data_IF_905279588524
#
_entry.id   IF_905279588524
#
_cell.length_a   1.000
_cell.length_b   1.000
_cell.length_c   1.000
_cell.angle_alpha   90.00
_cell.angle_beta   90.00
_cell.angle_gamma   90.00
#
_symmetry.space_group_name_H-M   'P 1'
#
loop_
_entity.id
_entity.type
_entity.pdbx_description
1 polymer ?
#
# COMPACT_ATOMS: atom_id res chain seq x y z
N UNK A 1 -6.62 -22.03 -5.49
CA UNK A 1 -7.74 -21.47 -6.00
C UNK A 1 -9.38 -21.42 -5.14
N UNK A 2 -9.92 -22.17 -4.53
CA UNK A 2 -10.55 -22.62 -3.42
C UNK A 2 -10.43 -22.15 -2.23
N UNK A 3 -9.69 -21.83 -1.96
CA UNK A 3 -8.93 -21.08 -0.47
C UNK A 3 -8.95 -19.65 -0.53
N UNK A 4 -8.19 -19.03 -1.89
CA UNK A 4 -8.53 -17.56 -2.07
C UNK A 4 -9.94 -17.41 -2.47
N UNK A 5 -10.86 -18.28 -3.26
CA UNK A 5 -12.23 -17.98 -3.00
C UNK A 5 -13.04 -17.53 -1.86
N UNK A 6 -12.33 -18.89 -0.52
CA UNK A 6 -12.87 -18.96 0.76
C UNK A 6 -12.47 -17.28 1.59
N UNK A 7 -11.37 -16.95 1.20
CA UNK A 7 -11.45 -15.36 2.20
C UNK A 7 -11.69 -14.30 1.40
N UNK A 8 -12.08 -14.43 -0.19
CA UNK A 8 -12.55 -13.15 -0.73
C UNK A 8 -13.81 -13.08 -0.80
N UNK A 9 -14.47 -14.03 -1.18
CA UNK A 9 -15.99 -13.55 -0.82
C UNK A 9 -16.75 -12.74 0.31
N UNK A 10 -16.51 -12.67 1.99
CA UNK A 10 -16.76 -12.40 3.05
C UNK A 10 -16.07 -11.17 2.88
N UNK A 11 -14.90 -10.36 2.21
CA UNK A 11 -14.60 -9.53 2.34
C UNK A 11 -15.15 -8.52 1.12
N UNK A 12 -15.84 -9.27 -0.13
CA UNK A 12 -16.69 -8.44 -1.12
C UNK A 12 -17.66 -8.65 -0.19
N UNK A 13 -18.08 -9.39 0.16
CA UNK A 13 -19.53 -8.84 0.73
C UNK A 13 -19.65 -7.70 1.51
N UNK A 14 -18.51 -8.11 2.51
CA UNK A 14 -18.54 -7.00 3.49
C UNK A 14 -18.73 -5.73 2.85
N UNK A 15 -17.38 -5.19 1.75
CA UNK A 15 -17.12 -4.26 0.72
C UNK A 15 -18.35 -3.74 0.12
N UNK A 16 -19.36 -4.51 -1.06
CA UNK A 16 -20.02 -4.19 -1.35
C UNK A 16 -20.75 -2.65 -1.48
N UNK A 17 -20.07 -1.77 -1.08
CA UNK A 17 -20.56 -0.32 -1.01
C UNK A 17 -19.33 0.45 -1.46
N UNK A 18 -18.54 -0.59 -1.55
CA UNK A 18 -17.12 0.10 -2.13
C UNK A 18 -16.83 -0.06 -3.35
N UNK A 19 -16.17 0.02 -3.94
CA UNK A 19 -14.99 0.02 -5.62
C UNK A 19 -13.96 -0.78 -5.32
N UNK A 20 -14.08 -1.98 -5.42
CA UNK A 20 -13.08 -2.85 -4.79
C UNK A 20 -12.54 -3.56 -6.04
N UNK A 21 -11.24 -3.42 -5.55
CA UNK A 21 -9.75 -3.78 -6.45
C UNK A 21 -9.19 -4.76 -6.10
N UNK A 22 -8.88 -6.16 -6.24
CA UNK A 22 -8.55 -6.72 -5.85
C UNK A 22 -6.83 -7.14 -6.72
N UNK A 23 -6.10 -7.24 -5.80
CA UNK A 23 -4.88 -6.72 -6.69
C UNK A 23 -3.37 -7.82 -6.26
N UNK A 24 -2.89 -8.79 -6.97
CA UNK A 24 -2.23 -9.94 -7.05
C UNK A 24 -0.84 -10.10 -7.50
N UNK A 25 0.24 -10.49 -6.81
CA UNK A 25 1.45 -10.95 -7.15
C UNK A 25 1.32 -12.34 -8.80
N UNK A 26 2.64 -12.70 -8.64
CA UNK A 26 2.74 -13.61 -9.44
C UNK A 26 2.51 -14.88 -9.06
N UNK A 27 2.23 -14.67 -7.65
CA UNK A 27 1.53 -16.33 -7.07
C UNK A 27 -0.01 -16.20 -7.42
N UNK A 28 -0.42 -15.46 -7.14
CA UNK A 28 -1.87 -15.33 -7.50
C UNK A 28 -2.41 -14.90 -9.42
N UNK A 29 -1.49 -15.46 -10.05
CA UNK A 29 -1.51 -15.32 -11.44
C UNK A 29 -2.52 -16.09 -12.21
N UNK A 30 -3.30 -16.73 -11.16
CA UNK A 30 -4.79 -18.05 -11.68
C UNK A 30 -5.13 -17.21 -12.41
N UNK A 31 -6.04 -17.61 -13.98
CA UNK A 31 -7.00 -17.27 -15.17
C UNK A 31 -8.00 -17.35 -14.16
N UNK A 32 -8.25 -18.59 -14.08
CA UNK A 32 -9.27 -19.24 -13.06
C UNK A 32 -10.01 -18.07 -11.95
N UNK A 33 -9.20 -17.87 -10.80
CA UNK A 33 -9.11 -17.06 -9.81
C UNK A 33 -9.77 -15.39 -11.29
N UNK A 34 -8.58 -14.93 -12.09
CA UNK A 34 -9.35 -13.94 -12.22
C UNK A 34 -10.57 -13.97 -12.97
N UNK A 35 -11.11 -14.80 -13.80
CA UNK A 35 -12.35 -15.17 -13.98
C UNK A 35 -13.83 -15.57 -12.94
N UNK A 36 -13.45 -15.64 -11.87
CA UNK A 36 -14.24 -15.97 -10.60
C UNK A 36 -14.61 -14.31 -10.04
N UNK A 37 -13.69 -13.39 -9.85
CA UNK A 37 -13.37 -12.20 -9.41
C UNK A 37 -14.38 -11.61 -10.51
N UNK A 38 -14.12 -11.68 -12.02
CA UNK A 38 -15.06 -10.76 -12.62
C UNK A 38 -16.47 -11.07 -12.86
N UNK A 39 -16.66 -12.27 -11.98
CA UNK A 39 -17.75 -12.97 -12.53
C UNK A 39 -18.62 -12.35 -11.25
N UNK A 40 -17.84 -12.11 -10.04
CA UNK A 40 -18.64 -11.22 -8.54
C UNK A 40 -18.54 -9.75 -9.13
N UNK A 41 -18.45 -9.54 -10.50
CA UNK A 41 -18.25 -7.76 -10.94
C UNK A 41 -17.10 -6.81 -9.98
N UNK A 42 -16.11 -7.08 -9.38
CA UNK A 42 -15.19 -6.17 -8.96
C UNK A 42 -14.15 -6.67 -9.85
N UNK A 43 -13.44 -5.48 -9.43
CA UNK A 43 -12.55 -5.02 -10.34
C UNK A 43 -10.97 -6.03 -9.90
N UNK A 44 -10.18 -6.05 -10.66
CA UNK A 44 -8.75 -6.79 -10.59
C UNK A 44 -7.51 -6.79 -11.10
N UNK A 45 -6.73 -6.56 -10.76
CA UNK A 45 -5.06 -6.62 -11.29
C UNK A 45 -4.10 -7.70 -10.83
N UNK A 46 -4.17 -8.26 -11.43
CA UNK A 46 -2.80 -9.95 -11.37
C UNK A 46 -1.80 -9.89 -12.04
N UNK A 47 -0.77 -9.80 -11.25
CA UNK A 47 0.07 -9.95 -12.33
C UNK A 47 0.66 -11.27 -12.82
N UNK A 48 0.95 -11.54 -13.97
CA UNK A 48 1.15 -12.87 -14.54
C UNK A 48 2.67 -13.56 -14.68
N UNK A 49 3.11 -14.45 -14.68
CA UNK A 49 4.28 -15.22 -15.26
C UNK A 49 4.42 -14.79 -16.57
N UNK A 50 5.75 -14.30 -17.32
CA UNK A 50 5.80 -14.75 -18.96
C UNK A 50 5.68 -15.55 -19.89
N UNK A 51 5.91 -16.78 -19.20
CA UNK A 51 5.33 -17.70 -20.19
C UNK A 51 3.55 -18.02 -20.45
N UNK A 52 2.85 -17.52 -19.53
CA UNK A 52 1.82 -17.57 -20.10
C UNK A 52 1.01 -17.39 -21.16
N UNK A 53 0.40 -17.63 -21.69
CA UNK A 53 0.30 -17.48 -23.41
C UNK A 53 -1.41 -16.78 -23.50
N UNK A 54 -1.42 -15.60 -24.61
CA UNK A 54 -2.16 -14.83 -24.94
C UNK A 54 -2.71 -14.75 -26.20
N UNK A 55 -3.50 -14.22 -26.73
CA UNK A 55 -3.89 -14.08 -28.49
C UNK A 55 -4.76 -12.96 -27.92
N UNK A 56 -4.27 -11.84 -29.24
CA UNK A 56 -5.43 -10.73 -29.33
C UNK A 56 -5.60 -11.02 -30.62
N UNK A 57 -7.15 -10.56 -30.89
CA UNK A 57 -8.08 -11.00 -31.92
C UNK A 57 -7.84 -12.37 -32.66
N UNK A 58 -7.70 -12.46 -33.60
CA UNK A 58 -7.88 -13.69 -34.42
C UNK A 58 -6.17 -14.21 -34.97
N UNK A 59 -5.37 -13.49 -34.35
CA UNK A 59 -3.79 -13.70 -34.09
C UNK A 59 -3.52 -15.44 -33.52
N UNK A 60 -2.52 -15.83 -33.44
CA UNK A 60 -1.97 -16.65 -32.73
C UNK A 60 -1.30 -16.89 -31.49
N UNK A 61 -1.66 -17.41 -30.27
CA UNK A 61 -1.22 -17.76 -28.75
C UNK A 61 0.09 -17.42 -29.07
N UNK A 62 0.80 -16.73 -28.44
CA UNK A 62 2.26 -16.09 -27.72
C UNK A 62 1.99 -15.94 -26.21
N UNK A 63 3.59 -16.00 -26.09
CA UNK A 63 3.46 -16.03 -24.45
C UNK A 63 3.86 -14.88 -24.39
N UNK A 64 3.38 -13.90 -22.96
CA UNK A 64 3.57 -12.96 -22.98
C UNK A 64 4.88 -12.07 -22.83
N UNK A 65 6.24 -13.21 -22.50
CA UNK A 65 7.86 -12.65 -23.05
C UNK A 65 7.86 -12.19 -24.20
N UNK A 66 7.04 -12.93 -25.56
CA UNK A 66 7.48 -12.07 -26.92
C UNK A 66 6.76 -11.05 -27.35
N UNK A 67 5.85 -10.31 -25.88
CA UNK A 67 6.13 -8.68 -26.05
C UNK A 67 6.70 -8.02 -26.41
N UNK A 68 7.47 -7.62 -27.10
CA UNK A 68 9.08 -6.40 -27.01
C UNK A 68 8.67 -5.43 -26.42
N UNK A 69 8.99 -4.91 -25.33
CA UNK A 69 9.21 -3.67 -24.26
C UNK A 69 10.55 -3.53 -23.71
N UNK A 70 11.05 -2.60 -24.08
CA UNK A 70 12.05 -1.51 -23.22
C UNK A 70 11.75 -0.84 -21.86
N UNK A 71 12.71 -1.15 -21.22
CA UNK A 71 12.33 -0.15 -19.74
C UNK A 71 12.29 1.57 -20.01
N UNK A 72 11.33 1.76 -19.09
CA UNK A 72 10.05 2.80 -19.46
C UNK A 72 9.47 2.74 -20.23
N UNK A 73 9.14 1.66 -21.18
CA UNK A 73 7.90 1.64 -21.54
C UNK A 73 6.89 0.96 -21.47
N UNK A 74 5.84 1.18 -21.72
CA UNK A 74 4.14 0.41 -21.49
C UNK A 74 3.37 0.01 -22.53
N UNK A 75 2.77 -0.91 -22.42
CA UNK A 75 1.49 -1.38 -23.54
C UNK A 75 0.63 -1.59 -23.03
N UNK A 76 -0.80 -1.33 -23.45
CA UNK A 76 -2.03 -1.56 -23.37
C UNK A 76 -2.50 -2.81 -24.47
N UNK A 77 -3.16 -3.80 -24.41
CA UNK A 77 -4.01 -4.71 -24.83
C UNK A 77 -5.36 -5.35 -24.31
N UNK A 78 -6.04 -4.54 -25.61
CA UNK A 78 -7.87 -4.34 -24.71
C UNK A 78 -8.25 -6.07 -25.30
N UNK A 79 -9.20 -6.59 -24.72
CA UNK A 79 -9.81 -7.76 -25.08
C UNK A 79 -8.92 -8.99 -25.50
N UNK A 80 -7.95 -9.25 -24.58
CA UNK A 80 -7.16 -10.55 -25.32
C UNK A 80 -8.01 -12.08 -24.21
N UNK A 81 -7.49 -13.10 -24.90
CA UNK A 81 -7.39 -14.39 -24.76
C UNK A 81 -6.27 -15.25 -24.02
N UNK A 82 -6.70 -14.92 -22.39
CA UNK A 82 -5.34 -15.60 -22.18
C UNK A 82 -5.83 -17.08 -21.41
N UNK A 83 -4.40 -17.45 -21.36
CA UNK A 83 -4.36 -19.02 -21.94
C UNK A 83 -4.70 -19.84 -22.95
N UNK A 84 -4.05 -20.75 -23.63
CA UNK A 84 -4.75 -21.34 -24.87
C UNK A 84 -4.96 -22.65 -24.37
N UNK A 85 -5.14 -23.06 -23.31
CA UNK A 85 -5.68 -24.06 -22.79
C UNK A 85 -7.11 -24.11 -22.13
N UNK A 86 -7.67 -22.71 -21.71
CA UNK A 86 -8.63 -22.38 -20.93
C UNK A 86 -9.73 -21.11 -21.93
N UNK A 87 -8.32 -20.49 -22.29
CA UNK A 87 -9.16 -19.73 -23.64
C UNK A 87 -10.13 -18.46 -23.21
N UNK A 88 -9.99 -18.11 -21.71
CA UNK A 88 -10.87 -17.25 -21.48
C UNK A 88 -10.42 -15.70 -21.61
N UNK A 89 -11.48 -15.04 -22.03
CA UNK A 89 -11.38 -14.23 -23.10
C UNK A 89 -11.96 -12.42 -22.53
N UNK A 90 -12.07 -11.55 -23.36
CA UNK A 90 -12.12 -10.54 -22.48
C UNK A 90 -11.53 -9.75 -21.65
N UNK A 91 -10.41 -10.07 -20.90
CA UNK A 91 -9.84 -9.37 -20.16
C UNK A 91 -8.27 -8.50 -21.22
N UNK A 92 -7.87 -7.40 -20.63
CA UNK A 92 -6.74 -6.40 -20.56
C UNK A 92 -5.93 -7.16 -19.82
N UNK A 93 -4.77 -6.78 -20.86
CA UNK A 93 -3.35 -6.93 -20.33
C UNK A 93 -2.56 -5.07 -20.43
N UNK A 94 -2.00 -5.11 -19.23
CA UNK A 94 -1.61 -3.94 -19.08
C UNK A 94 0.11 -3.99 -18.78
N UNK A 95 1.26 -3.91 -19.75
CA UNK A 95 2.42 -4.47 -19.94
C UNK A 95 3.32 -3.05 -19.46
N UNK A 96 3.74 -3.13 -17.85
CA UNK A 96 4.62 -1.88 -17.79
C UNK A 96 5.71 -2.41 -17.80
N UNK A 97 7.07 -1.49 -18.14
CA UNK A 97 8.75 -2.33 -17.50
C UNK A 97 8.72 -0.57 -16.91
N UNK A 98 9.52 -0.46 -15.85
CA UNK A 98 9.55 0.96 -14.61
C UNK A 98 11.01 0.78 -15.55
N UNK A 99 11.31 2.00 -15.71
CA UNK A 99 12.53 3.30 -16.63
C UNK A 99 13.32 2.56 -15.26
N UNK A 100 14.96 2.87 -15.38
CA UNK A 100 16.08 2.26 -14.37
C UNK A 100 15.98 3.54 -13.37
N UNK A 101 16.58 3.58 -12.52
CA UNK A 101 16.29 4.51 -11.35
C UNK A 101 17.52 4.20 -10.55
N UNK A 102 19.03 4.86 -10.23
CA UNK A 102 19.95 5.17 -9.63
C UNK A 102 19.94 3.32 -9.73
N UNK A 103 20.60 3.16 -10.65
CA UNK A 103 21.12 1.94 -11.31
C UNK A 103 20.55 0.39 -10.80
N UNK A 104 19.19 0.64 -10.25
CA UNK A 104 17.91 0.01 -10.03
C UNK A 104 17.55 -0.56 -11.64
N UNK A 105 17.20 -1.28 -12.10
CA UNK A 105 16.55 -1.81 -12.91
C UNK A 105 15.48 -3.08 -12.53
N UNK A 106 14.46 -3.20 -12.95
CA UNK A 106 13.66 -4.32 -12.79
C UNK A 106 14.07 -5.45 -13.55
N UNK A 107 14.19 -6.71 -13.41
CA UNK A 107 14.31 -7.87 -14.87
C UNK A 107 13.88 -7.95 -15.77
N UNK A 108 12.35 -7.85 -15.72
CA UNK A 108 11.38 -8.33 -16.23
C UNK A 108 10.38 -6.82 -16.27
N UNK A 109 9.22 -7.15 -17.48
CA UNK A 109 8.69 -6.09 -17.43
C UNK A 109 7.43 -6.65 -16.47
N UNK A 110 6.11 -5.69 -15.70
CA UNK A 110 4.98 -6.35 -15.42
C UNK A 110 3.85 -6.69 -16.50
N UNK A 111 3.81 -7.95 -16.15
CA UNK A 111 2.30 -8.45 -17.35
C UNK A 111 0.81 -8.40 -16.19
N UNK A 112 0.07 -7.43 -16.26
CA UNK A 112 -1.20 -6.97 -15.46
C UNK A 112 -2.42 -7.21 -16.04
N UNK A 113 -2.85 -8.89 -15.70
CA UNK A 113 -3.87 -8.88 -16.21
C UNK A 113 -5.37 -8.17 -15.40
N UNK A 114 -6.30 -7.52 -16.25
CA UNK A 114 -7.32 -7.27 -15.19
C UNK A 114 -8.44 -6.79 -16.11
N UNK A 115 -9.57 -6.51 -15.46
CA UNK A 115 -10.58 -5.73 -16.52
C UNK A 115 -10.54 -4.55 -16.35
N UNK A 116 -9.93 -3.84 -15.57
CA UNK A 116 -9.63 -2.18 -15.85
C UNK A 116 -9.73 -1.89 -17.21
N UNK A 117 -10.51 -0.49 -17.40
CA UNK A 117 -10.16 0.03 -19.36
C UNK A 117 -8.72 0.56 -19.59
N UNK A 118 -8.04 0.57 -18.67
CA UNK A 118 -6.51 1.45 -19.05
C UNK A 118 -5.77 1.11 -17.98
N UNK A 119 -4.35 1.41 -19.04
CA UNK A 119 -3.08 1.23 -18.38
C UNK A 119 -2.71 1.71 -17.16
N UNK A 120 -2.95 3.11 -16.71
CA UNK A 120 -2.61 4.04 -15.73
C UNK A 120 -2.85 3.97 -14.54
N UNK A 121 -4.55 3.44 -14.49
CA UNK A 121 -5.03 2.69 -13.50
C UNK A 121 -4.94 1.15 -12.89
N UNK A 122 -4.82 0.74 -14.00
CA UNK A 122 -4.04 -0.64 -13.51
C UNK A 122 -2.80 -0.55 -12.84
N UNK A 123 -1.80 0.02 -13.64
CA UNK A 123 -0.65 0.50 -12.78
C UNK A 123 -0.47 0.90 -11.95
N UNK A 124 -1.76 1.92 -11.37
CA UNK A 124 -1.49 2.55 -10.61
C UNK A 124 -2.09 1.76 -9.16
N UNK A 125 -3.16 0.95 -9.51
CA UNK A 125 -3.52 -0.12 -8.18
C UNK A 125 -2.73 -1.04 -8.16
N UNK A 126 -2.05 -1.52 -8.91
CA UNK A 126 -0.64 -2.57 -8.74
C UNK A 126 0.13 -1.89 -7.43
N UNK A 127 0.57 -0.89 -7.85
CA UNK A 127 1.71 0.03 -6.87
C UNK A 127 0.96 0.10 -5.36
N UNK A 128 -0.23 -0.15 -5.06
CA UNK A 128 -0.94 -0.02 -3.62
C UNK A 128 -0.19 -1.09 -3.27
N UNK A 129 -0.05 -2.51 -3.66
CA UNK A 129 0.67 -3.60 -3.92
C UNK A 129 1.62 -3.62 -2.48
N UNK A 130 2.45 -2.54 -2.67
CA UNK A 130 3.71 -2.30 -1.94
C UNK A 130 3.40 -1.52 -0.73
N UNK A 131 2.21 -1.32 0.15
CA UNK A 131 1.42 -1.27 0.82
C UNK A 131 1.53 -2.51 2.03
N UNK A 132 1.35 -3.83 1.26
CA UNK A 132 1.40 -4.71 2.11
C UNK A 132 2.45 -5.17 3.11
N UNK A 133 3.45 -4.73 2.21
CA UNK A 133 4.81 -5.21 2.70
C UNK A 133 5.51 -4.38 3.47
N UNK A 134 4.99 -3.10 3.56
CA UNK A 134 5.16 -1.65 4.44
C UNK A 134 4.50 -2.81 5.59
N UNK A 135 3.32 -2.96 5.74
CA UNK A 135 2.34 -3.32 6.59
C UNK A 135 2.66 -4.91 7.41
N UNK A 136 3.08 -5.47 6.61
CA UNK A 136 4.35 -6.80 7.05
C UNK A 136 5.34 -6.23 7.53
N UNK A 137 6.21 -5.33 7.35
CA UNK A 137 7.53 -5.13 8.14
C UNK A 137 7.07 -4.40 9.24
N UNK A 138 6.09 -3.59 9.50
CA UNK A 138 5.75 -2.57 10.94
C UNK A 138 5.42 -3.43 11.48
N UNK A 139 4.47 -4.85 11.32
CA UNK A 139 4.01 -5.80 11.97
C UNK A 139 5.05 -6.93 12.33
N UNK A 140 6.05 -7.21 12.07
CA UNK A 140 7.41 -8.37 12.02
C UNK A 140 8.00 -7.02 13.08
N UNK A 141 8.92 -6.11 12.68
CA UNK A 141 9.82 -5.52 13.52
C UNK A 141 9.94 -3.97 13.61
N UNK A 142 8.80 -3.27 12.93
CA UNK A 142 8.71 -2.28 12.59
C UNK A 142 7.44 -1.39 14.04
N UNK A 143 6.85 -2.21 15.09
CA UNK A 143 6.32 -1.51 15.82
C UNK A 143 5.89 -2.52 16.80
N UNK A 144 5.37 -3.31 16.19
CA UNK A 144 4.33 -4.86 17.36
C UNK A 144 5.27 -5.88 17.27
N UNK A 145 6.18 -6.47 17.07
CA UNK A 145 7.17 -7.47 16.98
C UNK A 145 6.13 -8.79 17.12
N UNK A 146 5.55 -8.93 16.16
CA UNK A 146 4.54 -10.18 16.09
C UNK A 146 5.74 -11.51 15.68
N UNK A 147 6.82 -11.75 15.65
CA UNK A 147 7.27 -12.78 15.22
C UNK A 147 8.16 -12.89 16.64
N UNK A 148 7.99 -12.30 17.28
CA UNK A 148 9.33 -12.38 18.31
C UNK A 148 8.39 -12.73 19.56
N UNK A 149 6.65 -12.42 19.24
CA UNK A 149 5.09 -13.02 20.19
C UNK A 149 5.91 -14.74 20.95
N UNK A 150 6.35 -15.47 20.17
CA UNK A 150 6.02 -17.34 20.46
C UNK A 150 4.52 -17.88 20.88
N UNK A 151 3.83 -16.70 20.02
CA UNK A 151 2.43 -16.99 20.87
C UNK A 151 1.87 -18.43 19.58
N UNK A 152 1.13 -19.22 20.60
CA UNK A 152 0.24 -20.16 19.93
C UNK A 152 -0.62 -20.18 18.90
N UNK A 153 -1.23 -20.58 17.48
CA UNK A 153 -1.48 -20.45 16.56
C UNK A 153 -2.73 -19.63 16.91
N UNK A 154 -3.79 -19.83 18.34
CA UNK A 154 -5.16 -19.40 18.62
C UNK A 154 -4.76 -18.51 19.37
N UNK A 155 -3.47 -17.95 19.73
CA UNK A 155 -3.34 -16.86 20.46
C UNK A 155 -2.85 -15.83 19.28
N UNK A 156 -2.15 -16.34 18.44
CA UNK A 156 -1.59 -15.78 17.29
C UNK A 156 -3.32 -14.80 16.05
N UNK A 157 -3.90 -15.64 16.03
CA UNK A 157 -5.55 -15.15 15.48
C UNK A 157 -5.91 -13.75 16.63
N UNK A 158 -5.92 -13.67 17.89
CA UNK A 158 -6.36 -12.51 18.59
C UNK A 158 -5.63 -11.67 18.52
N UNK A 159 -4.25 -11.80 18.26
CA UNK A 159 -2.89 -11.34 18.78
C UNK A 159 -2.99 -10.23 17.23
N UNK A 160 -3.33 -10.90 15.97
CA UNK A 160 -3.74 -10.19 14.71
C UNK A 160 -4.63 -9.13 14.56
N UNK A 161 -5.53 -9.58 14.93
CA UNK A 161 -6.78 -8.77 15.59
C UNK A 161 -6.37 -7.64 16.14
N UNK A 162 -5.92 -7.57 17.23
CA UNK A 162 -5.60 -6.41 17.90
C UNK A 162 -4.96 -5.78 17.18
N UNK A 163 -3.24 -6.22 17.06
CA UNK A 163 -2.57 -5.40 15.76
C UNK A 163 -3.47 -4.82 14.60
N UNK A 164 -4.37 -5.25 14.05
CA UNK A 164 -5.03 -4.92 13.09
C UNK A 164 -5.58 -3.37 13.63
N UNK A 165 -6.46 -3.71 14.26
CA UNK A 165 -6.98 -2.62 14.86
C UNK A 165 -6.21 -1.22 15.56
N UNK A 166 -5.37 -1.80 16.22
CA UNK A 166 -3.96 -0.75 16.85
C UNK A 166 -2.88 -0.12 15.67
N UNK A 167 -2.81 -0.83 14.42
CA UNK A 167 -3.03 0.07 13.37
C UNK A 167 -3.14 0.49 12.26
N UNK A 168 -4.67 0.36 12.33
CA UNK A 168 -5.78 1.28 11.78
C UNK A 168 -5.83 2.37 12.41
N UNK A 169 -5.73 2.11 13.91
CA UNK A 169 -5.64 3.09 14.83
C UNK A 169 -4.75 4.47 14.43
N UNK A 170 -3.57 4.35 14.59
CA UNK A 170 -2.30 4.92 14.76
C UNK A 170 -2.14 5.57 13.04
N UNK A 171 -2.60 4.24 12.18
CA UNK A 171 -2.96 5.11 10.48
C UNK A 171 -3.75 6.47 9.98
N UNK A 172 -5.06 6.17 11.05
CA UNK A 172 -5.95 7.04 10.91
C UNK A 172 -5.51 8.67 11.94
N UNK A 173 -5.01 7.75 12.54
CA UNK A 173 -4.43 9.54 13.67
C UNK A 173 -3.17 10.14 12.72
N UNK A 174 -2.29 9.71 12.26
CA UNK A 174 -1.10 10.17 11.65
C UNK A 174 -1.55 10.35 9.70
N UNK A 175 -2.57 9.93 9.63
CA UNK A 175 -3.61 10.62 8.24
C UNK A 175 -3.73 11.83 8.97
N UNK A 176 -4.66 12.43 10.17
CA UNK A 176 -5.37 13.43 10.23
C UNK A 176 -4.14 14.30 10.80
N UNK A 177 -2.90 13.86 11.55
CA UNK A 177 -1.50 14.45 11.89
C UNK A 177 -1.56 15.44 10.48
N UNK A 178 -0.92 14.73 9.55
CA UNK A 178 -0.56 14.87 8.34
C UNK A 178 -1.06 15.92 7.59
N UNK A 179 -2.58 15.84 7.27
CA UNK A 179 -3.71 16.72 6.70
C UNK A 179 -3.51 17.91 7.39
N UNK A 180 -3.15 18.09 9.09
CA UNK A 180 -3.12 19.52 9.60
C UNK A 180 -1.71 20.07 9.37
N UNK A 181 -0.83 19.49 8.73
CA UNK A 181 0.68 19.59 8.18
C UNK A 181 1.11 19.99 9.67
N UNK A 182 1.35 18.79 10.80
CA UNK A 182 1.97 18.65 11.97
C UNK A 182 2.95 17.48 11.82
N UNK A 183 2.76 16.94 11.03
CA UNK A 183 3.59 15.71 10.69
C UNK A 183 5.14 15.90 10.94
N UNK A 184 5.75 17.41 10.40
CA UNK A 184 6.86 17.70 10.64
C UNK A 184 7.84 17.99 12.01
N UNK A 185 6.41 17.39 13.29
CA UNK A 185 6.86 18.16 14.59
C UNK A 185 6.99 16.32 15.21
N UNK A 186 6.80 15.43 14.30
CA UNK A 186 6.92 14.41 15.11
C UNK A 186 8.34 13.60 13.96
N UNK A 187 8.05 13.67 12.83
CA UNK A 187 8.80 13.37 11.92
C UNK A 187 10.54 14.12 11.29
N UNK A 188 11.76 13.06 10.93
CA UNK A 188 12.63 14.37 10.36
C UNK A 188 12.27 15.07 9.45
N UNK A 189 12.92 16.55 9.68
CA UNK A 189 12.75 17.42 8.92
C UNK A 189 12.79 16.96 6.86
N UNK A 190 12.45 17.74 6.38
CA UNK A 190 13.00 16.90 4.77
C UNK A 190 14.28 17.46 4.46
N UNK A 191 14.78 16.52 4.16
CA UNK A 191 16.32 16.40 3.91
C UNK A 191 16.09 17.26 1.98
N UNK A 192 17.04 18.04 2.00
CA UNK A 192 17.39 18.19 0.68
C UNK A 192 17.29 17.65 -0.66
N UNK A 193 16.73 17.63 -1.38
CA UNK A 193 16.88 16.52 -2.31
C UNK A 193 15.73 15.45 -2.60
N UNK A 194 14.70 15.73 -1.75
CA UNK A 194 14.00 14.45 -0.77
C UNK A 194 12.50 14.99 -1.55
N UNK A 195 11.83 14.34 -2.43
CA UNK A 195 10.45 15.04 -2.63
C UNK A 195 9.28 14.45 -2.06
N UNK A 196 9.34 12.96 -1.49
CA UNK A 196 8.91 12.18 -0.66
C UNK A 196 8.71 12.37 0.83
N UNK A 197 7.40 11.98 1.42
CA UNK A 197 7.69 11.64 2.87
C UNK A 197 8.71 10.55 2.86
N UNK A 198 9.64 10.81 4.04
CA UNK A 198 10.09 9.59 5.06
C UNK A 198 9.49 8.11 6.00
N UNK A 199 8.42 9.10 6.46
CA UNK A 199 7.50 8.25 7.08
C UNK A 199 6.33 7.82 6.98
N UNK A 200 5.79 6.93 7.35
CA UNK A 200 4.36 6.33 6.65
C UNK A 200 3.15 7.34 7.46
N UNK A 201 1.96 7.15 7.52
CA UNK A 201 1.35 7.71 8.27
C UNK A 201 1.15 6.74 9.48
N UNK A 202 1.25 5.30 9.60
CA UNK A 202 0.97 4.43 10.39
C UNK A 202 2.36 4.85 11.34
N UNK A 203 3.81 5.35 10.97
CA UNK A 203 4.30 5.31 11.88
C UNK A 203 4.40 7.10 12.53
N UNK A 204 4.11 8.22 11.71
CA UNK A 204 3.46 9.22 12.05
C UNK A 204 2.11 9.03 13.28
N UNK A 205 1.63 8.37 13.44
CA UNK A 205 0.24 8.30 14.67
C UNK A 205 1.05 7.34 15.83
N UNK A 206 1.69 6.38 15.50
CA UNK A 206 2.09 5.61 16.26
C UNK A 206 3.19 7.01 17.55
N UNK A 207 4.25 7.45 16.82
CA UNK A 207 5.29 8.10 17.56
C UNK A 207 4.58 9.68 17.55
N UNK A 208 3.62 10.40 17.22
CA UNK A 208 2.77 11.39 17.88
C UNK A 208 2.60 10.90 19.00
N UNK A 209 1.95 9.82 19.25
CA UNK A 209 0.92 9.80 20.53
C UNK A 209 2.08 9.84 21.58
N UNK A 210 3.78 9.30 21.50
CA UNK A 210 4.79 9.06 22.24
C UNK A 210 5.18 10.96 22.81
N UNK A 211 5.09 11.78 21.55
CA UNK A 211 5.24 12.73 21.19
C UNK A 211 4.45 13.88 22.51
N UNK A 212 3.31 13.28 22.25
CA UNK A 212 2.73 13.89 23.30
C UNK A 212 2.58 13.81 24.56
N UNK A 213 2.57 11.92 24.93
CA UNK A 213 3.40 11.92 26.33
C UNK A 213 4.78 12.64 27.12
N UNK A 214 5.20 12.33 26.08
CA UNK A 214 6.68 12.90 26.71
C UNK A 214 6.30 14.54 27.07
N UNK A 215 6.04 15.14 25.97
CA UNK A 215 5.53 16.69 26.49
C UNK A 215 4.82 16.99 27.43
N UNK A 216 4.01 16.13 27.92
CA UNK A 216 3.45 16.33 29.29
C UNK A 216 4.61 16.42 30.24
N UNK A 217 4.93 15.08 29.95
CA UNK A 217 6.36 14.98 31.48
C UNK A 217 6.91 16.45 31.41
N UNK A 218 6.98 16.80 30.13
CA UNK A 218 8.53 18.35 30.40
C UNK A 218 7.27 19.56 30.22
N UNK A 219 6.64 19.63 30.39
CA UNK A 219 5.26 21.03 30.40
C UNK A 219 6.26 21.79 31.26
N UNK A 220 6.29 21.83 32.27
CA UNK A 220 6.38 22.86 33.13
C UNK A 220 7.83 23.59 32.53
N UNK A 221 9.07 22.66 31.93
CA UNK A 221 10.07 23.28 31.58
C UNK A 221 10.03 24.18 30.20
N UNK A 222 8.87 23.55 29.96
CA UNK A 222 8.75 24.23 28.26
C UNK A 222 7.90 25.83 28.89
N UNK A 223 7.48 25.92 29.93
CA UNK A 223 6.55 27.23 30.33
C UNK A 223 7.58 27.88 30.86
N UNK A 224 8.19 27.22 31.48
CA UNK A 224 9.82 27.96 31.84
C UNK A 224 10.59 28.62 31.06
N UNK A 225 10.98 27.70 29.64
CA UNK A 225 11.48 28.37 28.36
C UNK A 225 10.66 29.38 27.72
N UNK A 226 9.32 29.57 27.81
CA UNK A 226 8.84 30.33 27.11
C UNK A 226 9.07 31.99 28.00
N UNK A 227 9.47 31.69 29.34
CA UNK A 227 9.56 33.22 30.07
C UNK A 227 10.77 33.31 30.15
N UNK A 228 11.60 32.52 29.89
CA UNK A 228 12.83 32.95 30.12
C UNK A 228 13.74 33.48 28.68
N UNK A 229 12.79 33.14 27.50
CA UNK A 229 13.97 33.41 26.04
C UNK A 229 12.90 34.32 25.46
N UNK A 230 12.48 35.55 25.15
CA UNK A 230 12.28 36.25 24.61
C UNK A 230 11.75 36.35 23.57
N UNK A 231 12.88 36.32 22.54
CA UNK A 231 13.18 36.60 21.26
C UNK A 231 13.09 34.81 20.46
N UNK A 232 12.61 33.48 21.33
CA UNK A 232 12.04 32.32 21.04
C UNK A 232 10.72 31.93 21.22
N UNK A 233 10.40 32.98 21.86
CA UNK A 233 8.77 32.78 22.45
C UNK A 233 7.67 32.48 21.39
N UNK A 234 7.91 33.35 20.24
CA UNK A 234 6.85 32.57 18.94
C UNK A 234 6.97 31.39 18.39
N UNK A 235 8.28 30.79 18.22
CA UNK A 235 8.70 29.27 18.15
C UNK A 235 8.27 28.54 18.99
N UNK A 236 8.13 29.13 20.46
CA UNK A 236 7.40 28.06 21.47
C UNK A 236 6.21 28.08 21.18
N UNK A 237 5.39 29.19 21.11
CA UNK A 237 4.16 29.26 21.39
C UNK A 237 3.26 28.50 19.62
N UNK A 238 4.56 28.51 18.84
CA UNK A 238 4.22 27.72 17.37
C UNK A 238 4.39 25.98 17.37
N UNK A 239 5.11 25.92 18.58
CA UNK A 239 5.02 24.43 19.30
C UNK A 239 4.10 23.63 20.15
N UNK A 240 3.63 24.49 21.11
CA UNK A 240 2.42 24.37 22.12
C UNK A 240 0.96 24.16 20.77
N UNK A 241 1.04 25.26 19.98
CA UNK A 241 0.01 25.27 18.86
C UNK A 241 -0.15 24.14 18.18
N UNK A 242 1.07 23.68 17.81
CA UNK A 242 0.93 22.32 17.32
C UNK A 242 0.82 20.78 18.16
N UNK A 243 1.28 21.25 18.96
CA UNK A 243 0.75 19.82 20.73
C UNK A 243 -0.31 19.77 20.81
N UNK A 244 -1.37 21.07 20.60
CA UNK A 244 -3.16 21.01 20.91
C UNK A 244 -3.61 20.31 19.72
N UNK A 245 -3.28 21.00 18.46
CA UNK A 245 -3.47 19.88 17.07
C UNK A 245 -3.26 18.80 17.05
N UNK A 246 -2.47 17.96 17.48
CA UNK A 246 -1.38 16.72 17.56
C UNK A 246 -2.20 16.12 18.73
N UNK A 247 -2.84 16.48 19.57
CA UNK A 247 -3.73 15.86 20.64
C UNK A 247 -5.29 15.77 20.41
N UNK A 248 -5.95 16.99 19.42
CA UNK A 248 -6.89 16.74 18.64
C UNK A 248 -7.21 15.46 17.52
N UNK A 249 -6.06 15.52 17.14
CA UNK A 249 -6.03 14.50 16.06
C UNK A 249 -5.91 12.34 16.59
N UNK A 250 -5.62 13.29 18.00
CA UNK A 250 -5.48 11.29 18.65
C UNK A 250 -6.87 11.03 19.48
#
# INVERSE_FOLDING_TARGET
MREQQIVLRPVIKLFKTYQIVIVGDREFHSVDLAQWIDRQGVKFVLRQKKDTTFRQKRRKFNSLSSIQVAPGQRKFFSEINITQKKGFGRFNLAVYWRRKYRNKQEKSPWYLLTNLSDLETAVKAYKQRWGIEAMFKDCKTGGYNLEGSQASPDKLVRLILLIAIAMTTAWLQGEKISILGKSTYICRPKEAGRTKRRHSNFWVGLYGHNWIAAFHECQEWVEQLVTFVRNKRTFYQRGLKALTLIQQAS
#
